data_IF_030251912748
#
_entry.id   IF_030251912748
#
_cell.length_a   1.000
_cell.length_b   1.000
_cell.length_c   1.000
_cell.angle_alpha   90.00
_cell.angle_beta   90.00
_cell.angle_gamma   90.00
#
_symmetry.space_group_name_H-M   'P 1'
#
loop_
_entity.id
_entity.type
_entity.pdbx_description
1 polymer ?
#
# COMPACT_ATOMS: atom_id res chain seq x y z
N UNK A 1 17.06 -16.54 32.96
CA UNK A 1 16.01 -17.73 32.15
C UNK A 1 15.12 -16.04 31.73
N UNK A 2 15.03 -16.12 30.66
CA UNK A 2 14.22 -15.57 29.69
C UNK A 2 12.92 -15.52 29.86
N UNK A 3 12.21 -13.91 30.84
CA UNK A 3 10.41 -14.65 30.67
C UNK A 3 9.81 -14.94 29.73
N UNK A 4 9.05 -15.52 29.65
CA UNK A 4 8.34 -16.24 28.56
C UNK A 4 7.21 -15.63 28.43
N UNK A 5 7.04 -14.44 29.58
CA UNK A 5 5.96 -13.82 28.82
C UNK A 5 6.14 -12.28 28.77
N UNK A 6 5.88 -11.23 27.67
CA UNK A 6 6.56 -10.49 27.25
C UNK A 6 4.62 -9.30 27.21
N UNK A 7 5.27 -8.22 28.34
CA UNK A 7 4.37 -7.69 28.66
C UNK A 7 4.54 -5.92 27.71
N UNK A 8 3.21 -5.47 27.19
CA UNK A 8 3.53 -4.28 26.05
C UNK A 8 3.88 -3.33 27.15
N UNK A 9 3.29 -3.36 28.43
CA UNK A 9 3.91 -2.18 29.49
C UNK A 9 5.21 -1.86 29.41
N UNK A 10 6.70 -3.21 29.19
CA UNK A 10 8.02 -3.10 28.97
C UNK A 10 8.09 -2.43 27.93
N UNK A 11 7.72 -1.72 27.18
CA UNK A 11 7.57 -1.01 25.70
C UNK A 11 7.49 0.33 25.76
N UNK A 12 8.53 1.58 25.57
CA UNK A 12 7.93 2.92 26.22
C UNK A 12 6.68 3.75 24.85
N UNK A 13 6.83 2.58 23.37
CA UNK A 13 6.19 3.26 22.41
C UNK A 13 4.38 2.45 22.80
N UNK A 14 4.61 2.00 23.58
CA UNK A 14 3.28 1.04 23.63
C UNK A 14 3.12 1.41 24.43
N UNK A 15 3.01 2.79 25.58
CA UNK A 15 2.40 3.24 27.30
C UNK A 15 1.10 4.10 26.43
N UNK A 16 0.24 4.13 26.41
CA UNK A 16 -0.85 4.53 26.12
C UNK A 16 -1.24 6.09 27.09
N UNK A 17 -1.62 7.34 26.57
CA UNK A 17 -1.93 8.05 27.14
C UNK A 17 -3.05 7.98 27.94
N UNK A 18 -4.11 6.92 27.82
CA UNK A 18 -5.48 7.21 27.96
C UNK A 18 -5.73 6.09 28.95
N UNK A 19 -6.79 6.52 29.13
CA UNK A 19 -7.83 5.79 30.50
C UNK A 19 -8.06 3.95 30.68
N UNK A 20 -7.64 3.52 29.78
CA UNK A 20 -7.30 2.18 29.19
C UNK A 20 -6.32 1.33 29.54
N UNK A 21 -6.30 1.04 31.26
CA UNK A 21 -4.78 -0.20 31.87
C UNK A 21 -5.25 -1.15 30.99
N UNK A 22 -5.08 -1.58 29.73
CA UNK A 22 -4.70 -3.03 29.12
C UNK A 22 -3.71 -3.48 29.20
N UNK A 23 -3.11 -4.19 30.16
CA UNK A 23 -2.06 -5.14 29.87
C UNK A 23 -1.90 -6.29 29.27
N UNK A 24 -1.61 -5.42 28.32
CA UNK A 24 -1.56 -6.47 26.81
C UNK A 24 -0.52 -7.09 26.84
N UNK A 25 -0.15 -8.84 25.99
CA UNK A 25 0.82 -9.47 26.78
C UNK A 25 0.66 -10.64 25.93
N UNK A 26 1.93 -11.18 25.62
CA UNK A 26 1.77 -12.10 24.65
C UNK A 26 2.51 -13.38 25.66
N UNK A 27 1.95 -14.73 25.21
CA UNK A 27 2.57 -15.50 26.40
C UNK A 27 2.96 -16.70 25.87
N UNK A 28 4.41 -16.35 25.52
CA UNK A 28 4.89 -18.01 25.01
C UNK A 28 4.82 -19.09 25.42
N UNK A 29 4.23 -19.61 26.61
CA UNK A 29 4.19 -21.02 27.41
C UNK A 29 3.05 -21.37 26.38
N UNK A 30 2.35 -20.66 25.60
CA UNK A 30 0.95 -21.33 25.19
C UNK A 30 1.91 -22.21 23.62
N UNK A 31 3.44 -22.28 23.32
CA UNK A 31 4.06 -22.68 22.30
C UNK A 31 4.17 -24.16 22.67
N UNK A 32 4.28 -25.05 22.21
CA UNK A 32 5.05 -26.54 22.34
C UNK A 32 6.51 -26.73 22.58
N UNK A 33 7.35 -26.00 21.40
CA UNK A 33 8.62 -26.44 22.04
C UNK A 33 8.96 -24.97 22.40
N UNK A 34 10.79 -25.09 22.79
CA UNK A 34 11.50 -23.99 22.74
C UNK A 34 11.80 -23.24 21.98
N UNK A 35 11.94 -24.24 20.54
CA UNK A 35 12.16 -23.13 19.48
C UNK A 35 11.05 -22.85 18.72
N UNK A 36 9.84 -22.94 19.03
CA UNK A 36 8.94 -22.33 18.60
C UNK A 36 9.10 -20.99 19.68
N UNK A 37 9.11 -21.09 20.62
CA UNK A 37 9.29 -19.91 21.66
C UNK A 37 10.38 -18.66 21.11
N UNK A 38 11.68 -19.30 21.01
CA UNK A 38 12.42 -18.43 20.46
C UNK A 38 12.27 -17.36 19.17
N UNK A 39 11.54 -18.40 18.29
CA UNK A 39 11.14 -17.77 16.99
C UNK A 39 10.07 -16.79 17.13
N UNK A 40 8.66 -16.99 18.06
CA UNK A 40 7.85 -16.20 18.04
C UNK A 40 8.56 -15.32 18.77
N UNK A 41 9.31 -15.53 19.88
CA UNK A 41 9.99 -14.26 20.76
C UNK A 41 10.80 -12.91 19.79
N UNK A 42 11.79 -13.73 18.85
CA UNK A 42 12.28 -12.61 17.56
C UNK A 42 11.44 -11.75 16.99
N UNK A 43 10.30 -12.48 16.83
CA UNK A 43 9.10 -11.57 15.94
C UNK A 43 8.49 -10.92 16.42
N UNK A 44 7.83 -11.02 17.84
CA UNK A 44 6.91 -10.65 18.75
C UNK A 44 7.98 -9.25 19.41
N UNK A 45 9.33 -9.51 20.00
CA UNK A 45 10.38 -8.16 20.32
C UNK A 45 10.24 -7.48 19.45
N UNK A 46 10.15 -7.94 17.98
CA UNK A 46 10.69 -6.69 16.67
C UNK A 46 9.26 -5.78 16.44
N UNK A 47 7.88 -6.70 16.80
CA UNK A 47 6.67 -5.52 16.70
C UNK A 47 6.65 -4.60 17.49
N UNK A 48 7.13 -5.25 19.10
CA UNK A 48 6.75 -4.58 20.61
C UNK A 48 7.40 -3.32 20.03
N UNK A 49 8.74 -2.86 19.65
CA UNK A 49 9.80 -2.02 19.36
C UNK A 49 9.30 -1.40 17.93
N UNK A 50 8.52 -1.82 16.81
CA UNK A 50 8.22 -1.05 15.80
C UNK A 50 6.59 -0.81 15.67
N UNK A 51 5.79 -1.58 16.57
CA UNK A 51 4.36 -1.24 16.19
C UNK A 51 3.62 -0.05 17.17
N UNK A 52 2.24 -0.04 16.40
CA UNK A 52 1.31 0.58 17.56
C UNK A 52 0.63 -0.22 18.28
N UNK A 53 -0.13 0.50 19.63
CA UNK A 53 -0.37 -0.15 21.02
C UNK A 53 -1.82 -1.07 19.92
N UNK A 54 -2.40 -0.09 19.41
CA UNK A 54 -3.85 -0.89 18.72
C UNK A 54 -3.76 -1.93 17.55
N UNK A 55 -2.40 -2.23 16.73
CA UNK A 55 -1.82 -3.02 16.25
C UNK A 55 -1.46 -4.41 16.62
N UNK A 56 -0.74 -4.22 18.07
CA UNK A 56 0.03 -5.13 19.05
C UNK A 56 -1.55 -6.11 19.60
N UNK A 57 -2.81 -5.23 20.07
CA UNK A 57 -3.80 -5.72 20.12
C UNK A 57 -4.45 -7.32 19.20
N UNK A 58 -4.61 -6.57 18.09
CA UNK A 58 -5.20 -7.66 17.22
C UNK A 58 -3.79 -8.31 16.72
N UNK A 59 -2.27 -8.65 17.11
CA UNK A 59 -1.03 -9.07 16.42
C UNK A 59 -1.46 -9.83 17.77
N UNK A 60 -1.77 -10.01 19.21
CA UNK A 60 -2.29 -10.68 20.17
C UNK A 60 -3.22 -11.62 19.62
N UNK A 61 -4.31 -11.65 19.18
CA UNK A 61 -5.56 -12.32 19.10
C UNK A 61 -4.91 -12.87 18.20
N UNK A 62 -4.06 -12.85 16.78
CA UNK A 62 -3.64 -13.58 15.85
C UNK A 62 -2.73 -14.68 16.16
N UNK A 63 -2.08 -14.04 17.42
CA UNK A 63 -0.52 -15.47 17.72
C UNK A 63 -1.72 -16.25 18.70
N UNK A 64 -2.72 -15.90 19.46
CA UNK A 64 -3.64 -16.77 20.33
C UNK A 64 -4.03 -17.71 19.23
N UNK A 65 -4.43 -17.42 18.05
CA UNK A 65 -5.23 -18.55 17.08
C UNK A 65 -3.78 -19.34 16.41
N UNK A 66 -2.77 -19.01 16.28
CA UNK A 66 -1.59 -19.56 15.79
C UNK A 66 -0.91 -20.44 17.12
N UNK A 67 -0.95 -20.03 18.49
CA UNK A 67 -0.81 -21.14 18.97
C UNK A 67 -1.40 -22.09 19.30
N UNK A 68 -2.70 -22.01 19.75
CA UNK A 68 -3.68 -23.24 19.24
C UNK A 68 -3.50 -23.62 18.34
N UNK A 69 -3.45 -23.87 16.59
CA UNK A 69 -2.96 -24.05 15.80
C UNK A 69 -1.70 -25.21 15.86
N UNK A 70 -0.95 -24.97 16.30
CA UNK A 70 0.50 -25.20 16.56
C UNK A 70 0.11 -26.46 17.82
N UNK A 71 -0.62 -26.29 18.18
CA UNK A 71 -1.03 -27.61 19.44
C UNK A 71 -1.59 -28.65 18.87
N UNK A 72 -2.22 -28.17 17.52
CA UNK A 72 -3.13 -29.38 17.01
C UNK A 72 -2.60 -30.52 16.84
N UNK A 73 -3.42 -31.21 16.49
CA UNK A 73 -3.23 -32.73 16.64
C UNK A 73 -2.46 -33.40 14.65
N UNK A 74 -2.40 -32.11 14.02
CA UNK A 74 -1.70 -31.99 13.01
C UNK A 74 -0.17 -31.74 12.83
N UNK A 75 0.02 -30.94 13.92
CA UNK A 75 1.50 -30.34 14.00
C UNK A 75 2.17 -30.82 15.31
N UNK A 76 1.53 -32.02 16.00
CA UNK A 76 2.67 -32.79 17.07
C UNK A 76 3.48 -33.29 17.13
N UNK A 77 4.38 -33.35 16.10
CA UNK A 77 5.61 -33.70 15.41
C UNK A 77 6.81 -32.35 15.16
N UNK A 78 6.13 -31.17 15.44
CA UNK A 78 6.86 -29.89 14.71
C UNK A 78 7.10 -29.32 15.65
N UNK A 79 8.59 -28.94 15.78
CA UNK A 79 9.63 -28.67 16.29
C UNK A 79 9.74 -27.07 16.10
N UNK A 80 9.88 -26.60 14.96
CA UNK A 80 10.89 -25.40 14.61
C UNK A 80 9.83 -25.16 13.17
N UNK A 81 9.12 -23.58 13.14
CA UNK A 81 8.57 -23.08 11.33
C UNK A 81 9.57 -23.25 10.26
N UNK A 82 10.92 -24.01 10.44
CA UNK A 82 11.83 -24.38 8.94
C UNK A 82 11.38 -25.66 9.14
N UNK A 83 10.63 -26.31 9.58
CA UNK A 83 10.01 -27.51 9.16
C UNK A 83 9.38 -28.11 8.06
N UNK A 84 8.76 -27.05 7.83
CA UNK A 84 7.55 -26.90 6.16
C UNK A 84 8.48 -25.92 5.95
N UNK A 85 7.38 -25.91 4.41
CA UNK A 85 7.86 -24.33 3.67
C UNK A 85 6.62 -23.53 3.86
N UNK A 86 6.86 -22.34 3.71
CA UNK A 86 5.75 -21.65 4.27
C UNK A 86 4.72 -20.94 3.72
N UNK A 87 4.22 -21.63 2.34
CA UNK A 87 2.89 -22.16 1.50
C UNK A 87 2.39 -22.63 2.67
N UNK A 88 2.72 -24.21 2.69
CA UNK A 88 2.25 -25.30 3.25
C UNK A 88 1.80 -25.12 4.47
N UNK A 89 2.56 -23.91 5.29
CA UNK A 89 2.31 -23.49 6.57
C UNK A 89 0.68 -23.04 6.46
N UNK A 90 0.55 -21.95 5.40
CA UNK A 90 -0.46 -20.98 5.13
C UNK A 90 -1.82 -22.08 4.76
N UNK A 91 -1.46 -22.82 4.05
CA UNK A 91 -2.45 -23.99 3.71
C UNK A 91 -3.29 -24.95 5.06
N UNK A 92 -2.29 -25.20 5.73
CA UNK A 92 -3.10 -26.21 6.48
C UNK A 92 -3.46 -25.17 8.18
N UNK A 93 -3.02 -23.93 7.98
CA UNK A 93 -3.65 -23.20 8.81
C UNK A 93 -5.01 -22.14 8.45
N UNK A 94 -5.42 -22.51 7.01
CA UNK A 94 -6.54 -21.97 6.64
C UNK A 94 -7.31 -23.02 6.52
N UNK A 95 -7.37 -24.53 6.69
CA UNK A 95 -8.00 -25.85 6.57
C UNK A 95 -8.30 -25.62 8.28
N UNK A 96 -7.34 -25.21 9.27
CA UNK A 96 -7.41 -25.99 10.50
C UNK A 96 -8.43 -24.24 10.92
N UNK A 97 -8.18 -23.37 10.77
CA UNK A 97 -9.23 -22.15 10.79
C UNK A 97 -10.40 -22.22 10.14
N UNK A 98 -11.18 -22.91 9.29
CA UNK A 98 -11.98 -23.11 9.10
C UNK A 98 -12.58 -24.59 9.77
N UNK A 99 -11.76 -25.55 10.17
CA UNK A 99 -12.80 -26.49 11.05
C UNK A 99 -12.99 -25.99 12.71
N UNK A 100 -12.38 -24.58 13.03
CA UNK A 100 -12.69 -23.88 14.18
C UNK A 100 -13.78 -23.00 13.73
N UNK A 101 -14.18 -22.88 12.56
CA UNK A 101 -15.44 -21.62 12.52
C UNK A 101 -14.51 -20.45 12.53
N UNK A 102 -13.56 -20.36 12.38
CA UNK A 102 -12.71 -19.16 12.03
C UNK A 102 -12.84 -18.72 10.67
N UNK A 103 -12.93 -17.29 10.27
CA UNK A 103 -13.29 -17.03 9.02
C UNK A 103 -11.89 -16.34 8.48
N UNK A 104 -11.73 -16.82 7.41
CA UNK A 104 -10.14 -16.96 6.40
C UNK A 104 -10.24 -15.56 5.59
N UNK A 105 -11.37 -15.09 5.49
CA UNK A 105 -11.79 -13.67 4.77
C UNK A 105 -12.25 -12.56 5.48
N UNK A 106 -11.33 -11.39 5.72
CA UNK A 106 -11.73 -10.32 6.12
C UNK A 106 -12.67 -9.27 5.08
N UNK A 107 -13.67 -8.82 5.51
CA UNK A 107 -14.52 -8.02 4.41
C UNK A 107 -14.08 -6.67 5.30
N UNK A 108 -13.58 -5.73 4.04
CA UNK A 108 -13.33 -3.97 4.32
C UNK A 108 -14.13 -3.47 3.42
N UNK A 109 -15.11 -2.67 4.44
CA UNK A 109 -16.12 -0.95 3.87
C UNK A 109 -15.02 -0.05 3.91
N UNK A 110 -15.11 0.20 2.61
CA UNK A 110 -14.43 2.05 2.77
C UNK A 110 -15.11 2.69 3.28
N UNK A 111 -15.10 3.98 3.36
CA UNK A 111 -16.28 5.38 3.73
C UNK A 111 -16.73 5.54 2.56
N UNK A 112 -16.55 5.22 1.55
CA UNK A 112 -17.71 5.33 -0.15
C UNK A 112 -18.83 3.99 0.14
N UNK A 113 -18.39 3.12 0.55
CA UNK A 113 -19.33 2.08 0.65
C UNK A 113 -18.96 0.76 -0.21
N UNK A 114 -17.68 1.18 -1.04
CA UNK A 114 -17.03 0.07 -1.09
C UNK A 114 -16.40 -1.15 -0.65
N UNK A 115 -17.01 -2.38 -1.03
CA UNK A 115 -16.71 -3.52 -0.10
C UNK A 115 -15.66 -4.16 -0.91
N UNK A 116 -14.40 -4.44 -0.30
CA UNK A 116 -13.35 -5.25 -0.54
C UNK A 116 -12.73 -6.47 0.13
N UNK A 117 -12.31 -7.62 0.03
CA UNK A 117 -12.00 -8.85 0.75
C UNK A 117 -10.93 -9.11 0.54
N UNK A 118 -10.50 -9.25 1.92
CA UNK A 118 -8.55 -9.61 2.33
C UNK A 118 -8.68 -10.75 3.16
N UNK A 119 -7.13 -11.19 2.77
CA UNK A 119 -6.57 -12.72 4.25
C UNK A 119 -7.10 -11.62 5.58
N UNK A 120 -7.32 -12.81 6.22
CA UNK A 120 -8.09 -12.65 7.64
C UNK A 120 -6.67 -12.28 8.96
N UNK A 121 -6.36 -11.32 9.21
CA UNK A 121 -5.86 -10.63 10.38
C UNK A 121 -4.94 -11.80 10.41
N UNK A 122 -5.20 -12.99 11.21
CA UNK A 122 -4.42 -14.43 11.63
C UNK A 122 -3.61 -14.90 10.31
N UNK A 123 -4.06 -15.02 9.20
CA UNK A 123 -3.09 -15.20 8.19
C UNK A 123 -2.30 -14.33 7.69
N UNK A 124 -2.51 -13.36 7.96
CA UNK A 124 -1.13 -12.31 7.44
C UNK A 124 -0.61 -12.21 9.00
N UNK A 125 -0.90 -12.07 9.60
CA UNK A 125 0.17 -12.26 11.09
C UNK A 125 0.98 -13.38 10.81
N UNK A 126 1.10 -14.47 10.89
CA UNK A 126 1.57 -15.81 10.62
C UNK A 126 2.82 -15.68 9.02
N UNK A 127 2.25 -15.16 8.45
CA UNK A 127 2.56 -14.87 6.74
C UNK A 127 4.09 -14.07 7.42
N UNK A 128 3.66 -12.99 8.09
CA UNK A 128 4.70 -12.26 8.25
C UNK A 128 5.49 -12.56 9.81
N UNK A 129 5.21 -13.21 10.32
CA UNK A 129 6.31 -14.49 11.26
C UNK A 129 6.98 -15.34 10.11
N UNK A 130 6.55 -15.61 9.37
CA UNK A 130 7.28 -16.83 8.09
C UNK A 130 8.22 -15.94 7.41
N UNK A 131 8.00 -15.09 7.17
CA UNK A 131 8.76 -13.96 6.65
C UNK A 131 9.77 -13.31 7.19
N UNK A 132 9.64 -13.32 8.14
CA UNK A 132 10.57 -12.66 9.22
C UNK A 132 11.94 -13.43 9.90
N UNK A 133 11.62 -15.17 9.66
CA UNK A 133 12.44 -16.41 10.12
C UNK A 133 12.80 -16.72 8.87
N UNK A 134 12.17 -16.23 7.85
CA UNK A 134 13.12 -16.29 6.35
C UNK A 134 14.53 -16.41 6.39
N UNK A 135 15.17 -16.81 5.27
CA UNK A 135 16.64 -16.08 4.90
C UNK A 135 16.46 -14.66 4.38
N UNK A 136 17.35 -13.82 4.85
CA UNK A 136 17.43 -12.50 4.26
C UNK A 136 17.65 -12.28 2.65
N UNK A 137 16.73 -11.62 1.96
CA UNK A 137 16.85 -11.29 0.69
C UNK A 137 18.13 -10.46 0.27
N UNK A 138 19.16 -10.84 0.35
CA UNK A 138 20.49 -10.16 0.28
C UNK A 138 20.68 -9.56 -1.25
N UNK A 139 19.76 -9.83 -2.44
CA UNK A 139 19.58 -9.56 -3.51
C UNK A 139 19.81 -7.61 -3.45
N UNK A 140 19.83 -6.98 -4.21
CA UNK A 140 20.12 -5.39 -4.70
C UNK A 140 18.40 -5.00 -4.47
N UNK A 141 18.22 -3.94 -3.89
CA UNK A 141 16.27 -3.94 -3.81
C UNK A 141 15.42 -3.84 -5.08
N UNK A 142 16.44 -3.44 -5.81
CA UNK A 142 15.78 -2.88 -7.62
C UNK A 142 15.71 -4.44 -8.43
N UNK A 143 16.30 -5.34 -7.49
CA UNK A 143 15.80 -6.94 -7.93
C UNK A 143 15.05 -7.66 -7.53
N UNK A 144 14.00 -6.93 -6.66
CA UNK A 144 13.31 -7.83 -5.67
C UNK A 144 12.08 -7.22 -6.16
N UNK A 145 11.01 -8.48 -6.43
CA UNK A 145 9.97 -8.33 -6.96
C UNK A 145 9.06 -7.60 -5.80
N UNK A 146 9.40 -7.04 -4.22
CA UNK A 146 8.80 -5.94 -3.64
C UNK A 146 9.89 -5.30 -3.50
N UNK A 147 9.91 -3.50 -3.41
CA UNK A 147 10.34 -2.65 -3.22
C UNK A 147 10.45 -1.86 -1.94
N UNK A 148 10.87 -1.82 -1.15
CA UNK A 148 11.21 -0.98 0.18
C UNK A 148 11.69 0.53 -0.24
N UNK A 149 10.80 1.18 -0.81
CA UNK A 149 11.91 2.72 -1.16
C UNK A 149 12.40 3.20 -0.24
N UNK A 150 12.43 2.76 1.24
CA UNK A 150 13.66 3.53 2.05
C UNK A 150 14.95 2.78 1.50
N UNK A 151 15.04 1.83 0.60
CA UNK A 151 16.56 0.81 0.58
C UNK A 151 16.79 1.28 -0.50
N UNK A 152 16.24 2.41 -1.91
CA UNK A 152 16.60 2.46 -2.61
C UNK A 152 17.10 3.68 -3.10
N UNK A 153 18.69 4.14 -3.31
CA UNK A 153 19.50 5.02 -3.43
C UNK A 153 18.94 6.11 -4.15
N UNK A 154 17.86 6.45 -3.92
CA UNK A 154 17.06 7.77 -4.78
C UNK A 154 16.01 8.67 -4.12
N UNK A 155 16.30 9.89 -4.41
CA UNK A 155 15.16 10.98 -3.60
C UNK A 155 13.95 10.71 -4.33
N UNK A 156 13.33 9.90 -3.72
CA UNK A 156 11.35 10.22 -4.17
C UNK A 156 10.99 11.01 -3.53
N UNK A 157 10.29 11.65 -4.34
CA UNK A 157 9.27 12.87 -4.00
C UNK A 157 8.17 11.84 -3.31
N UNK A 158 8.02 11.74 -2.04
CA UNK A 158 6.54 11.95 -1.09
C UNK A 158 5.81 12.16 -1.11
N UNK A 159 4.27 12.04 -1.16
CA UNK A 159 3.06 12.89 -1.19
C UNK A 159 3.32 13.07 0.70
N UNK A 160 3.08 14.34 0.91
CA UNK A 160 2.34 14.55 2.27
C UNK A 160 1.97 14.13 3.25
N UNK A 161 0.65 13.48 2.80
CA UNK A 161 -0.61 13.39 3.63
C UNK A 161 0.05 11.01 3.54
N UNK A 162 -0.04 10.77 2.01
CA UNK A 162 0.15 9.66 1.57
C UNK A 162 1.49 8.91 1.65
N UNK A 163 1.90 8.34 2.19
CA UNK A 163 3.45 7.35 2.77
C UNK A 163 3.21 6.34 2.06
N UNK A 164 3.76 5.93 0.40
CA UNK A 164 3.68 4.78 0.08
C UNK A 164 5.29 4.28 0.80
N UNK A 165 4.85 2.86 1.15
CA UNK A 165 6.48 2.24 1.31
C UNK A 165 7.24 1.18 0.73
N UNK A 166 6.28 0.90 0.08
CA UNK A 166 6.51 -0.42 -0.91
C UNK A 166 5.69 -0.12 -2.36
N UNK A 167 6.60 -0.73 -2.99
CA UNK A 167 6.14 -1.04 -4.65
C UNK A 167 6.24 -2.37 -4.87
N UNK A 168 5.03 -2.92 -4.86
CA UNK A 168 5.07 -4.33 -5.32
C UNK A 168 5.00 -5.10 -6.99
N UNK A 169 5.46 -5.84 -7.15
CA UNK A 169 5.74 -5.85 -8.62
C UNK A 169 5.26 -7.80 -9.37
N UNK A 170 5.15 -7.92 -8.23
CA UNK A 170 4.40 -9.40 -8.14
C UNK A 170 3.06 -9.78 -9.08
N UNK A 171 2.46 -9.12 -9.45
CA UNK A 171 1.56 -9.14 -9.72
C UNK A 171 1.70 -8.52 -11.42
N UNK A 172 2.61 -8.17 -12.13
CA UNK A 172 3.22 -8.59 -13.05
C UNK A 172 3.67 -10.13 -13.76
N UNK A 173 3.04 -10.52 -14.34
CA UNK A 173 3.35 -12.20 -14.54
C UNK A 173 3.94 -12.34 -15.25
N UNK A 174 4.12 -11.68 -16.35
CA UNK A 174 5.51 -12.22 -17.30
C UNK A 174 6.21 -11.63 -16.82
N UNK A 175 7.39 -12.62 -16.47
CA UNK A 175 9.16 -12.21 -16.11
C UNK A 175 9.64 -11.32 -17.07
N UNK A 176 9.66 -11.09 -18.28
CA UNK A 176 10.53 -9.99 -18.72
C UNK A 176 9.73 -8.73 -18.74
N UNK A 177 8.72 -8.67 -18.58
CA UNK A 177 7.44 -7.76 -18.66
C UNK A 177 8.05 -6.98 -17.30
N UNK A 178 7.71 -7.17 -16.72
CA UNK A 178 8.21 -7.02 -14.91
C UNK A 178 9.88 -6.69 -14.54
N UNK A 179 10.59 -7.31 -15.35
CA UNK A 179 11.92 -6.82 -15.03
C UNK A 179 12.04 -5.16 -16.01
N UNK A 180 11.55 -5.27 -17.04
CA UNK A 180 10.79 -4.05 -18.32
C UNK A 180 10.60 -3.02 -17.03
N UNK A 181 9.21 -3.54 -16.62
CA UNK A 181 9.06 -2.50 -15.98
C UNK A 181 9.19 -1.71 -14.21
N UNK A 182 10.25 -2.63 -13.66
CA UNK A 182 11.36 -2.57 -12.77
C UNK A 182 12.01 -1.38 -13.03
N UNK A 183 12.49 -1.61 -14.45
CA UNK A 183 13.63 -0.26 -14.51
C UNK A 183 12.58 0.90 -14.82
N UNK A 184 11.47 0.82 -15.60
CA UNK A 184 10.88 1.94 -16.29
C UNK A 184 10.71 2.90 -14.59
N UNK A 185 10.31 2.02 -13.55
CA UNK A 185 10.07 2.28 -12.81
C UNK A 185 11.12 3.09 -11.99
N UNK A 186 12.07 2.40 -12.09
CA UNK A 186 13.53 3.17 -11.09
C UNK A 186 13.68 4.43 -12.30
N UNK A 187 13.65 4.50 -13.07
CA UNK A 187 13.72 5.42 -14.04
C UNK A 187 12.87 6.72 -13.70
N UNK A 188 11.86 6.56 -13.74
CA UNK A 188 10.23 7.40 -13.19
C UNK A 188 10.80 7.86 -12.06
N UNK A 189 11.07 7.01 -11.04
CA UNK A 189 10.62 7.54 -9.27
C UNK A 189 12.23 8.64 -9.30
N UNK A 190 13.10 8.74 -10.47
CA UNK A 190 13.79 9.99 -10.15
C UNK A 190 13.41 11.24 -10.29
N UNK A 191 12.38 11.34 -11.26
CA UNK A 191 11.72 12.12 -11.91
C UNK A 191 10.59 12.97 -11.42
N UNK A 192 9.90 11.41 -11.62
CA UNK A 192 7.73 12.10 -10.60
C UNK A 192 7.67 11.68 -9.55
N UNK A 193 6.83 11.81 -9.21
CA UNK A 193 5.99 11.85 -7.71
C UNK A 193 5.36 10.58 -7.26
N UNK A 194 5.70 10.02 -6.42
CA UNK A 194 5.35 8.21 -6.31
C UNK A 194 4.19 7.85 -6.28
N UNK A 195 3.22 8.51 -6.21
CA UNK A 195 1.23 8.81 -7.07
C UNK A 195 1.28 8.23 -7.83
N UNK A 196 2.37 9.03 -9.27
CA UNK A 196 2.17 9.35 -10.23
C UNK A 196 2.93 7.50 -10.79
N UNK A 197 3.56 7.29 -10.20
CA UNK A 197 4.30 6.47 -10.42
C UNK A 197 3.69 4.59 -10.24
N UNK A 198 3.03 5.12 -8.87
CA UNK A 198 2.01 4.08 -8.42
C UNK A 198 0.75 4.03 -9.58
N UNK A 199 0.39 5.26 -9.98
CA UNK A 199 -0.77 4.69 -11.19
C UNK A 199 0.17 4.11 -12.37
N UNK A 200 1.14 4.36 -13.26
CA UNK A 200 1.58 3.31 -13.64
C UNK A 200 1.82 2.10 -13.43
N UNK A 201 2.22 1.57 -12.25
CA UNK A 201 2.67 0.22 -11.48
C UNK A 201 1.14 -0.44 -11.38
N UNK A 202 0.25 0.25 -11.39
CA UNK A 202 -1.55 -0.10 -11.28
C UNK A 202 -1.88 -0.71 -12.74
N UNK A 203 -1.89 0.31 -13.53
CA UNK A 203 -2.09 -0.09 -14.98
C UNK A 203 -1.23 -1.19 -15.58
N UNK A 204 -0.10 -1.15 -15.55
CA UNK A 204 0.92 -2.47 -15.75
C UNK A 204 0.47 -3.64 -15.04
N UNK A 205 -0.02 -3.63 -14.20
CA UNK A 205 -0.45 -4.50 -13.59
C UNK A 205 -1.60 -5.01 -14.01
N UNK A 206 -2.39 -4.52 -14.61
CA UNK A 206 -4.19 -4.76 -15.26
C UNK A 206 -3.67 -5.51 -16.55
N UNK A 207 -2.45 -4.58 -17.11
CA UNK A 207 -2.23 -5.28 -18.76
C UNK A 207 -1.70 -6.10 -18.73
N UNK A 208 -0.89 -6.34 -17.45
CA UNK A 208 -0.16 -7.63 -17.35
C UNK A 208 -1.29 -8.79 -17.37
N UNK A 209 -2.26 -8.58 -16.44
CA UNK A 209 -3.18 -9.79 -16.48
C UNK A 209 -4.21 -10.28 -17.53
N UNK A 210 -4.57 -9.20 -18.60
CA UNK A 210 -5.11 -8.90 -19.48
C UNK A 210 -4.57 -9.56 -20.37
N UNK A 211 -2.91 -9.30 -20.74
CA UNK A 211 -1.59 -10.44 -21.46
C UNK A 211 -2.16 -11.65 -20.74
N UNK A 212 -2.52 -12.08 -19.89
CA UNK A 212 -1.70 -13.52 -19.58
C UNK A 212 -2.93 -14.27 -19.62
N UNK A 213 -4.11 -13.65 -19.82
CA UNK A 213 -5.42 -14.34 -20.12
C UNK A 213 -5.67 -13.86 -21.54
N UNK A 214 -5.53 -13.38 -22.55
CA UNK A 214 -5.59 -13.18 -23.96
C UNK A 214 -4.95 -13.49 -24.70
N UNK A 215 -3.67 -13.52 -24.35
CA UNK A 215 -2.33 -13.17 -25.11
C UNK A 215 -1.03 -14.01 -24.47
N UNK A 216 -1.09 -14.61 -23.66
CA UNK A 216 -0.40 -15.93 -22.75
C UNK A 216 0.74 -16.13 -23.44
N UNK A 217 1.07 -15.79 -25.09
CA UNK A 217 2.37 -15.79 -25.70
C UNK A 217 3.08 -14.52 -25.64
N UNK A 218 2.85 -13.29 -25.55
CA UNK A 218 3.79 -12.07 -25.23
C UNK A 218 4.10 -12.25 -23.61
N UNK A 219 5.44 -12.18 -24.12
CA UNK A 219 6.57 -12.37 -23.01
C UNK A 219 6.93 -10.92 -22.89
N UNK A 220 7.49 -10.03 -23.74
CA UNK A 220 8.05 -9.00 -23.49
C UNK A 220 7.34 -7.94 -23.91
N UNK A 221 7.30 -6.59 -23.58
CA UNK A 221 6.94 -5.31 -24.19
C UNK A 221 7.67 -4.95 -25.12
N UNK A 222 8.03 -5.61 -26.19
CA UNK A 222 8.86 -5.55 -27.55
C UNK A 222 7.74 -6.22 -28.36
N UNK A 223 7.27 -7.35 -27.97
CA UNK A 223 6.14 -7.99 -28.65
C UNK A 223 4.76 -7.53 -28.86
N UNK A 224 4.52 -6.51 -27.70
CA UNK A 224 3.40 -5.60 -27.83
C UNK A 224 2.81 -4.79 -29.03
N UNK A 225 2.20 -5.13 -30.20
CA UNK A 225 1.54 -4.29 -31.53
C UNK A 225 0.54 -3.68 -31.02
N UNK A 226 -0.47 -2.95 -32.01
CA UNK A 226 -1.13 -1.73 -32.03
C UNK A 226 -2.89 -2.45 -31.92
N UNK A 227 -2.55 -3.98 -32.16
CA UNK A 227 -3.67 -4.95 -32.53
C UNK A 227 -4.04 -5.00 -30.35
N UNK A 228 -3.39 -5.46 -30.03
CA UNK A 228 -3.13 -6.15 -28.71
C UNK A 228 -3.15 -4.53 -28.04
N UNK A 229 -3.11 -3.35 -28.20
CA UNK A 229 -3.45 -2.26 -27.42
C UNK A 229 -4.54 -2.05 -28.08
N UNK A 230 -5.26 -1.78 -29.13
CA UNK A 230 -6.55 -1.85 -29.43
C UNK A 230 -7.93 -2.22 -28.62
N UNK A 231 -7.30 -3.60 -28.30
CA UNK A 231 -8.04 -4.76 -28.04
C UNK A 231 -8.22 -4.55 -26.06
N UNK A 232 -6.86 -4.36 -25.58
CA UNK A 232 -6.45 -3.62 -24.52
C UNK A 232 -7.63 -2.75 -23.79
N UNK A 233 -7.52 -1.62 -24.86
CA UNK A 233 -8.45 -0.22 -24.30
C UNK A 233 -10.15 -0.40 -24.58
N UNK A 234 -10.40 -1.21 -25.50
CA UNK A 234 -11.89 -1.83 -25.43
C UNK A 234 -11.79 -2.61 -24.24
N UNK A 235 -11.48 -3.44 -24.00
CA UNK A 235 -11.75 -4.19 -22.38
C UNK A 235 -11.57 -2.87 -21.13
N UNK A 236 -10.68 -2.50 -21.11
CA UNK A 236 -10.90 -1.12 -20.57
C UNK A 236 -12.03 -0.21 -20.62
N UNK A 237 -12.57 -0.25 -21.86
CA UNK A 237 -13.78 0.71 -21.98
C UNK A 237 -14.66 0.17 -21.48
N UNK A 238 -14.98 -1.28 -21.34
CA UNK A 238 -16.19 -1.77 -20.95
C UNK A 238 -16.43 -2.44 -19.89
N UNK A 239 -15.36 -2.14 -19.30
CA UNK A 239 -15.35 -2.30 -17.16
C UNK A 239 -16.14 -1.27 -16.93
N UNK A 240 -16.83 -1.48 -15.91
CA UNK A 240 -17.61 -0.60 -14.70
C UNK A 240 -16.60 0.46 -13.89
N UNK A 241 -15.81 1.13 -14.85
CA UNK A 241 -14.85 2.33 -14.43
C UNK A 241 -15.11 3.43 -14.91
N UNK A 242 -14.97 4.41 -14.27
CA UNK A 242 -15.25 5.87 -14.60
C UNK A 242 -14.52 6.69 -15.71
N UNK A 243 -15.36 7.56 -16.32
CA UNK A 243 -14.42 7.49 -17.68
C UNK A 243 -13.15 8.46 -17.02
N UNK A 244 -12.99 9.49 -15.82
CA UNK A 244 -11.78 9.90 -15.18
C UNK A 244 -11.18 8.63 -15.34
N UNK A 245 -10.61 7.64 -14.76
CA UNK A 245 -10.28 6.50 -14.08
C UNK A 245 -9.55 6.10 -15.87
N UNK A 246 -10.40 5.94 -16.79
CA UNK A 246 -9.89 5.00 -18.20
C UNK A 246 -8.79 6.14 -18.49
N UNK A 247 -9.22 7.27 -18.48
CA UNK A 247 -8.08 8.38 -19.41
C UNK A 247 -6.94 8.44 -18.23
N UNK A 248 -6.84 8.39 -17.20
CA UNK A 248 -5.70 8.09 -16.15
C UNK A 248 -5.31 6.64 -16.43
N UNK A 249 -5.81 5.41 -16.64
CA UNK A 249 -5.18 4.50 -16.85
C UNK A 249 -4.47 4.20 -18.12
N UNK A 250 -5.01 5.05 -19.34
CA UNK A 250 -4.33 5.12 -20.60
C UNK A 250 -3.43 6.22 -20.78
N UNK A 251 -2.93 7.36 -20.00
CA UNK A 251 -2.12 8.21 -19.64
C UNK A 251 -0.68 7.53 -18.96
N UNK A 252 -0.97 6.91 -18.36
CA UNK A 252 -0.28 6.01 -16.61
C UNK A 252 0.28 4.90 -18.04
N UNK A 253 -0.26 4.21 -19.31
CA UNK A 253 0.31 2.98 -18.84
C UNK A 253 1.10 3.61 -20.74
N UNK A 254 0.56 4.50 -21.48
CA UNK A 254 1.47 5.03 -22.60
C UNK A 254 2.75 5.27 -22.15
N UNK A 255 2.58 6.44 -20.88
CA UNK A 255 3.99 6.37 -20.11
C UNK A 255 4.97 5.80 -19.90
N UNK A 256 4.56 4.69 -19.21
CA UNK A 256 5.01 3.43 -18.88
C UNK A 256 6.00 2.63 -20.25
N UNK A 257 4.90 2.33 -20.88
CA UNK A 257 5.67 1.64 -22.39
C UNK A 257 6.14 2.64 -23.20
N UNK A 258 6.06 4.12 -23.42
CA UNK A 258 7.27 4.74 -24.09
C UNK A 258 8.57 5.05 -23.40
N UNK A 259 8.32 4.96 -21.53
CA UNK A 259 9.79 4.91 -20.88
C UNK A 259 10.57 3.35 -20.94
N UNK A 260 9.70 1.94 -21.45
CA UNK A 260 10.36 0.75 -21.92
C UNK A 260 10.89 0.90 -22.72
N UNK A 261 9.91 1.53 -23.75
CA UNK A 261 10.86 1.76 -25.40
C UNK A 261 12.21 2.22 -25.51
N UNK A 262 12.26 3.31 -24.67
CA UNK A 262 13.48 4.25 -24.35
C UNK A 262 14.39 3.60 -23.97
N UNK A 263 14.44 2.85 -22.64
CA UNK A 263 15.52 2.35 -21.69
C UNK A 263 15.71 0.99 -22.67
N UNK A 264 15.00 0.30 -23.36
CA UNK A 264 15.13 -0.97 -24.21
C UNK A 264 15.25 -0.60 -25.63
N UNK A 265 15.28 0.56 -26.22
CA UNK A 265 15.52 0.58 -27.89
C UNK A 265 14.31 0.20 -28.54
N UNK A 266 13.21 -0.40 -28.05
CA UNK A 266 12.09 -0.37 -28.71
C UNK A 266 11.06 0.07 -29.41
N UNK A 267 11.22 1.19 -30.39
CA UNK A 267 10.92 2.15 -31.24
C UNK A 267 9.54 1.87 -31.41
N UNK A 268 8.77 0.66 -31.47
CA UNK A 268 7.43 0.74 -31.77
C UNK A 268 6.48 1.14 -30.55
N UNK A 269 7.36 0.78 -29.36
CA UNK A 269 6.51 1.51 -28.16
C UNK A 269 6.13 3.08 -27.39
N UNK A 270 7.30 3.37 -28.10
CA UNK A 270 7.59 4.91 -28.78
C UNK A 270 6.27 5.97 -29.40
N UNK A 271 6.02 5.08 -30.19
CA UNK A 271 4.86 5.50 -31.41
C UNK A 271 3.42 4.45 -31.31
N UNK A 272 3.13 3.49 -30.03
CA UNK A 272 2.31 3.03 -30.23
C UNK A 272 1.12 3.62 -29.93
N UNK A 273 0.90 4.55 -29.20
CA UNK A 273 -0.24 5.67 -28.84
C UNK A 273 -0.88 6.33 -29.85
N UNK A 274 -1.57 6.77 -30.12
CA UNK A 274 -2.09 7.92 -30.90
C UNK A 274 -2.89 9.02 -30.35
N UNK A 275 -3.16 9.90 -30.44
CA UNK A 275 -4.02 10.70 -29.47
C UNK A 275 -5.25 10.52 -29.15
N UNK A 276 -6.02 9.93 -30.12
CA UNK A 276 -7.58 9.33 -30.11
C UNK A 276 -7.64 8.38 -29.24
N UNK A 277 -6.44 7.95 -28.25
CA UNK A 277 -6.76 6.41 -27.44
C UNK A 277 -7.22 6.96 -26.21
N UNK A 278 -6.12 8.36 -25.93
CA UNK A 278 -6.88 9.20 -24.83
C UNK A 278 -8.59 9.39 -24.90
N UNK A 279 -9.13 8.64 -23.51
CA UNK A 279 -10.62 9.54 -24.07
C UNK A 279 -10.91 11.16 -23.14
N UNK A 280 -11.84 11.95 -24.42
CA UNK A 280 -11.61 13.31 -23.77
C UNK A 280 -11.88 13.28 -22.50
N UNK A 281 -11.64 14.24 -21.71
CA UNK A 281 -11.22 14.94 -19.95
C UNK A 281 -12.70 15.29 -20.07
N UNK A 282 -13.78 14.10 -19.24
CA UNK A 282 -15.08 14.78 -18.81
C UNK A 282 -15.09 16.41 -18.02
N UNK A 283 -15.03 17.66 -18.49
CA UNK A 283 -15.09 18.76 -17.50
C UNK A 283 -15.98 18.57 -16.57
N UNK A 284 -15.35 18.12 -15.14
CA UNK A 284 -15.94 18.27 -14.04
C UNK A 284 -16.53 19.23 -13.45
N UNK A 285 -18.39 19.83 -13.63
CA UNK A 285 -19.26 20.54 -13.21
C UNK A 285 -18.20 21.19 -11.69
N UNK A 286 -18.12 22.54 -11.81
CA UNK A 286 -17.73 23.12 -10.43
C UNK A 286 -18.88 23.21 -9.91
N UNK A 287 -19.04 22.47 -8.30
CA UNK A 287 -19.96 22.75 -7.49
C UNK A 287 -19.96 23.47 -6.77
N UNK A 288 -20.70 25.06 -6.42
CA UNK A 288 -20.20 25.52 -5.38
C UNK A 288 -20.81 25.61 -4.05
N UNK A 289 -20.75 25.53 -2.67
CA UNK A 289 -21.41 25.41 -1.63
C UNK A 289 -22.50 26.70 -2.03
N UNK A 290 -23.49 26.87 -1.69
CA UNK A 290 -24.90 27.69 -1.13
C UNK A 290 -24.49 28.26 -0.02
N UNK A 291 -24.80 29.84 0.38
CA UNK A 291 -24.89 30.15 1.16
C UNK A 291 -24.94 29.87 2.39
N UNK A 292 -26.07 29.13 2.44
CA UNK A 292 -27.37 27.82 3.62
C UNK A 292 -26.02 26.86 3.64
N UNK A 293 -25.47 26.56 2.91
CA UNK A 293 -25.00 25.21 2.96
C UNK A 293 -23.36 25.62 3.74
N UNK A 294 -22.91 27.04 3.61
CA UNK A 294 -22.24 27.51 4.08
C UNK A 294 -21.94 27.65 5.44
N UNK A 295 -23.06 28.26 6.15
CA UNK A 295 -23.52 28.51 7.56
C UNK A 295 -23.84 27.44 8.23
N UNK A 296 -24.73 26.48 7.39
CA UNK A 296 -24.34 24.80 8.54
C UNK A 296 -23.40 24.15 8.46
N UNK A 297 -22.17 24.52 7.56
CA UNK A 297 -20.98 23.94 7.95
C UNK A 297 -20.35 24.78 8.74
N UNK A 298 -20.25 25.82 8.92
CA UNK A 298 -19.55 26.99 9.87
C UNK A 298 -20.20 26.66 11.42
N UNK A 299 -21.13 25.95 11.17
CA UNK A 299 -21.93 25.66 12.65
C UNK A 299 -21.29 24.48 12.82
N UNK A 300 -21.12 23.23 12.26
CA UNK A 300 -21.00 22.38 12.69
C UNK A 300 -19.39 22.35 12.95
N UNK A 301 -18.67 22.98 12.29
CA UNK A 301 -17.04 22.87 12.50
C UNK A 301 -16.88 23.74 13.78
N UNK A 302 -17.42 24.40 14.08
CA UNK A 302 -17.47 25.09 15.86
C UNK A 302 -17.54 24.25 16.98
N UNK A 303 -18.10 22.82 16.34
CA UNK A 303 -18.46 22.57 17.52
C UNK A 303 -17.57 20.63 17.22
N UNK A 304 -16.52 20.86 16.26
CA UNK A 304 -15.70 19.93 16.35
C UNK A 304 -14.41 19.85 17.75
N UNK A 305 -13.24 19.20 17.06
CA UNK A 305 -12.38 19.30 18.09
C UNK A 305 -11.85 20.26 17.59
N UNK A 306 -10.67 20.67 18.89
CA UNK A 306 -10.26 22.60 18.27
C UNK A 306 -9.09 22.53 17.29
N UNK A 307 -8.42 21.14 17.18
CA UNK A 307 -7.46 21.65 16.09
C UNK A 307 -8.18 21.10 15.01
N UNK A 308 -8.75 20.33 14.73
CA UNK A 308 -10.11 19.57 13.80
C UNK A 308 -10.23 20.98 13.11
N UNK A 309 -11.00 22.10 13.71
CA UNK A 309 -11.94 23.27 13.86
C UNK A 309 -10.76 24.42 13.15
N UNK A 310 -9.70 24.56 13.74
CA UNK A 310 -8.54 25.16 13.53
C UNK A 310 -7.95 25.30 11.63
N UNK A 311 -7.66 23.79 11.33
CA UNK A 311 -7.45 23.36 10.31
C UNK A 311 -8.08 23.66 9.37
N UNK A 312 -9.45 23.14 9.15
CA UNK A 312 -11.08 23.70 8.31
C UNK A 312 -10.86 25.12 8.10
N UNK A 313 -10.97 25.91 8.79
CA UNK A 313 -11.11 27.36 9.05
C UNK A 313 -10.36 28.20 8.34
N UNK A 314 -8.27 27.31 8.52
CA UNK A 314 -7.46 27.97 7.50
C UNK A 314 -7.54 27.10 6.10
N UNK A 315 -8.06 26.51 5.91
CA UNK A 315 -8.21 25.03 4.57
C UNK A 315 -9.34 26.59 4.37
N UNK A 316 -10.67 26.75 4.52
CA UNK A 316 -11.51 27.41 3.92
C UNK A 316 -11.48 29.37 3.68
N UNK A 317 -10.54 29.72 4.48
CA UNK A 317 -9.92 31.35 4.38
C UNK A 317 -9.06 31.50 3.26
N UNK A 318 -7.98 29.53 3.29
CA UNK A 318 -7.22 30.53 2.30
C UNK A 318 -7.41 29.71 1.15
N UNK A 319 -8.36 28.72 0.97
CA UNK A 319 -8.91 28.29 -0.08
C UNK A 319 -7.48 27.14 -0.60
N UNK A 320 -6.73 26.52 -0.36
CA UNK A 320 -5.57 25.92 -0.22
C UNK A 320 -5.90 24.09 -0.51
N UNK A 321 -5.56 23.68 -1.08
CA UNK A 321 -5.79 21.84 -1.11
C UNK A 321 -5.17 21.48 0.21
N UNK A 322 -6.06 20.62 0.31
CA UNK A 322 -6.02 19.77 2.34
C UNK A 322 -4.29 19.73 2.35
N UNK A 323 -3.58 18.93 1.32
CA UNK A 323 -2.46 19.01 1.40
C UNK A 323 -1.36 19.86 1.54
N UNK A 324 -1.69 21.35 1.32
CA UNK A 324 -1.29 22.25 1.52
C UNK A 324 -1.56 22.99 2.91
N UNK A 325 -2.29 22.79 3.31
CA UNK A 325 -3.57 23.32 4.80
C UNK A 325 -2.50 22.17 5.79
N UNK A 326 -2.54 20.71 5.54
CA UNK A 326 -1.94 20.00 6.31
C UNK A 326 -0.40 20.37 6.59
N UNK A 327 0.47 20.51 5.72
CA UNK A 327 1.56 20.88 5.83
C UNK A 327 2.26 21.93 5.82
N UNK A 328 1.34 23.01 6.23
CA UNK A 328 1.64 24.30 6.58
C UNK A 328 2.62 24.12 7.70
N UNK A 329 3.67 25.10 7.77
CA UNK A 329 4.62 25.56 8.47
C UNK A 329 4.62 26.53 9.15
N UNK A 330 4.86 26.25 10.97
CA UNK A 330 4.56 27.31 11.73
C UNK A 330 4.70 28.67 11.44
N UNK A 331 5.59 29.22 10.49
CA UNK A 331 6.42 30.20 10.37
C UNK A 331 6.19 30.63 8.85
N UNK A 332 5.35 30.04 8.21
CA UNK A 332 4.75 30.45 7.10
C UNK A 332 3.91 31.85 7.31
N UNK A 333 3.46 32.52 7.86
CA UNK A 333 3.02 34.03 8.35
C UNK A 333 4.16 34.87 8.61
N UNK A 334 5.48 34.48 8.62
CA UNK A 334 6.48 35.06 9.04
C UNK A 334 7.06 36.03 8.26
N UNK A 335 7.06 35.40 6.93
CA UNK A 335 7.42 35.24 5.39
C UNK A 335 6.81 36.92 4.17
N UNK A 336 6.47 38.06 5.67
CA UNK A 336 6.44 39.14 5.13
C UNK A 336 7.37 40.35 4.12
N UNK A 337 8.62 39.36 4.18
CA UNK A 337 9.70 39.87 3.73
C UNK A 337 10.09 39.26 1.80
N UNK A 338 8.84 38.16 1.62
CA UNK A 338 9.02 37.78 0.22
C UNK A 338 7.73 37.92 -0.83
N UNK A 339 7.87 39.75 -1.79
CA UNK A 339 6.69 39.95 -2.33
C UNK A 339 6.58 38.47 -2.98
N UNK A 340 4.98 38.28 -2.98
CA UNK A 340 4.26 37.16 -4.20
C UNK A 340 4.98 37.16 -5.35
N UNK A 341 5.36 36.12 -6.28
CA UNK A 341 5.34 35.69 -7.58
C UNK A 341 4.72 37.35 -8.42
N UNK A 342 3.05 37.24 -7.72
CA UNK A 342 2.50 38.11 -8.93
C UNK A 342 2.42 40.00 -8.57
N UNK A 343 3.05 39.76 -7.21
CA UNK A 343 3.56 40.98 -7.00
C UNK A 343 4.37 41.47 -7.76
N UNK A 344 5.71 40.72 -7.97
CA UNK A 344 6.68 41.58 -9.38
C UNK A 344 6.43 41.42 -10.66
N UNK A 345 4.79 41.25 -11.12
CA UNK A 345 4.63 41.48 -12.26
C UNK A 345 3.93 43.07 -12.16
N UNK A 346 3.77 43.82 -11.17
CA UNK A 346 3.31 45.13 -11.35
C UNK A 346 3.86 46.25 -11.15
N UNK A 347 5.07 46.11 -10.75
CA UNK A 347 6.10 47.62 -10.58
C UNK A 347 7.01 47.69 -12.24
#
# INVERSE_FOLDING_TARGET
>A
MENDIIYFSDFPNLQETGTRKDNGKFDLTLLPTQELKEEFRGYIMYRCKNGTFRALIQDRTAYNHIAKFLNSRINRRIKSLGDRNPEKWISLLKGWMLEQGITIVKEKKSVYGTVSYGEAVTILYFRNVLKFLGPEDLRDEIEKDVWELKNLDIKIRSNPIYNVKTLDFRKIYQPDIREECKKAVYMNLQYEAIGTVQGELTIMRIFSEYLQKEYSKIKSCSEIDREVLEEFLIHLSTKDTSHSANSSYVISLRRQLETIGKIYSYERLEHLFINTDIPPEVNAEFRVYSDDEMKRLNAEITQMDVQIARCLLIHQMLGTRISDTLTLRPDCCLLYTSPSPRDRSLS
#
